data_IF_953225099857
#
_entry.id   IF_953225099857
#
_cell.length_a   1.000
_cell.length_b   1.000
_cell.length_c   1.000
_cell.angle_alpha   90.00
_cell.angle_beta   90.00
_cell.angle_gamma   90.00
#
_symmetry.space_group_name_H-M   'P 1'
#
loop_
_entity.id
_entity.type
_entity.pdbx_description
1 polymer ?
#
# COMPACT_ATOMS: atom_id res chain seq x y z
N UNK A 1 9.35 14.08 8.22
CA UNK A 1 8.17 13.22 8.37
C UNK A 1 8.51 11.97 9.59
N UNK A 2 10.01 11.07 9.74
CA UNK A 2 10.43 9.85 10.14
C UNK A 2 9.68 10.35 11.92
N UNK A 3 9.69 11.27 12.54
CA UNK A 3 9.38 11.72 13.88
C UNK A 3 8.12 11.68 13.55
N UNK A 4 7.13 12.53 12.68
CA UNK A 4 5.92 12.14 12.66
C UNK A 4 5.11 10.83 12.71
N UNK A 5 5.83 10.16 12.03
CA UNK A 5 5.65 8.62 11.54
C UNK A 5 5.70 7.86 12.93
N UNK A 6 7.06 7.71 13.53
CA UNK A 6 7.44 6.83 14.60
C UNK A 6 6.08 7.59 16.11
N UNK A 7 5.63 8.89 16.17
CA UNK A 7 5.08 9.68 17.37
C UNK A 7 3.80 8.59 16.32
N UNK A 8 2.82 8.20 15.28
CA UNK A 8 1.94 7.45 14.76
C UNK A 8 1.82 6.35 15.09
N UNK A 9 2.84 5.84 15.10
CA UNK A 9 3.35 4.22 15.23
C UNK A 9 2.82 4.22 17.06
N UNK A 10 3.15 4.91 17.73
CA UNK A 10 2.87 4.99 19.11
C UNK A 10 1.62 5.56 19.84
N UNK A 11 0.48 5.75 18.56
CA UNK A 11 -0.63 6.12 19.22
C UNK A 11 -0.75 7.31 19.39
N UNK A 12 0.66 8.75 19.18
CA UNK A 12 0.09 10.11 19.83
C UNK A 12 0.00 10.68 18.42
N UNK A 13 -1.12 10.89 18.21
CA UNK A 13 -1.44 11.63 16.58
C UNK A 13 -1.73 12.51 16.73
N UNK A 14 -2.06 13.29 17.90
CA UNK A 14 -1.80 15.07 17.95
C UNK A 14 -0.58 15.63 17.81
N UNK A 15 0.29 15.05 18.16
CA UNK A 15 2.12 15.65 18.23
C UNK A 15 2.57 15.12 16.64
N UNK A 16 2.21 13.80 16.46
CA UNK A 16 2.59 13.49 15.27
C UNK A 16 2.18 14.82 13.78
N UNK A 17 0.66 14.31 14.10
CA UNK A 17 0.16 15.45 13.06
C UNK A 17 0.69 16.79 13.32
N UNK A 18 1.15 17.66 14.12
CA UNK A 18 1.53 18.68 14.36
C UNK A 18 3.12 19.08 13.98
N UNK A 19 3.77 17.77 13.89
CA UNK A 19 5.28 18.14 13.71
C UNK A 19 4.68 17.64 11.98
N UNK A 20 3.57 16.60 11.45
CA UNK A 20 3.95 16.95 9.83
C UNK A 20 2.81 18.34 9.26
N UNK A 21 2.62 19.04 10.16
CA UNK A 21 1.68 20.23 9.70
C UNK A 21 3.08 21.00 9.30
N UNK A 22 3.99 21.03 10.29
CA UNK A 22 4.98 22.16 10.33
C UNK A 22 6.10 21.80 8.92
N UNK A 23 6.34 20.35 8.91
CA UNK A 23 6.92 20.08 7.50
C UNK A 23 6.38 20.07 6.45
N UNK A 24 5.06 20.03 6.29
CA UNK A 24 4.13 20.70 4.92
C UNK A 24 4.44 22.14 5.09
N UNK A 25 4.14 23.30 6.13
CA UNK A 25 4.06 24.32 6.03
C UNK A 25 5.62 24.80 5.45
N UNK A 26 6.54 24.40 5.83
CA UNK A 26 8.15 24.62 5.19
C UNK A 26 8.13 23.88 3.80
N UNK A 27 7.40 22.80 3.38
CA UNK A 27 7.33 22.19 2.22
C UNK A 27 6.96 23.41 1.12
N UNK A 28 5.63 24.10 1.56
CA UNK A 28 4.99 25.06 0.70
C UNK A 28 5.54 26.04 0.37
N UNK A 29 6.26 26.60 1.49
CA UNK A 29 7.11 27.84 1.49
C UNK A 29 8.51 27.94 -0.04
N UNK A 30 8.70 26.64 0.26
CA UNK A 30 9.81 26.23 -1.03
C UNK A 30 9.76 26.45 -2.24
N UNK A 31 9.82 27.06 -3.21
CA UNK A 31 9.92 26.92 -4.55
C UNK A 31 11.12 25.79 -5.09
N UNK A 32 10.48 24.23 -4.17
CA UNK A 32 11.49 23.40 -4.94
C UNK A 32 11.39 22.52 -5.92
N UNK A 33 10.53 23.06 -6.87
CA UNK A 33 10.22 22.52 -8.22
C UNK A 33 11.63 22.69 -8.96
N UNK A 34 12.47 21.83 -8.81
CA UNK A 34 13.87 22.33 -10.16
C UNK A 34 13.12 20.79 -11.37
N UNK A 35 13.18 21.09 -11.81
CA UNK A 35 12.71 20.38 -13.22
C UNK A 35 13.84 19.85 -13.68
N UNK A 36 15.14 19.40 -12.86
CA UNK A 36 16.13 18.31 -13.61
C UNK A 36 16.34 17.44 -12.24
N UNK A 37 15.47 17.42 -11.27
CA UNK A 37 15.68 16.55 -10.06
C UNK A 37 14.60 16.02 -9.78
N UNK A 38 14.51 14.57 -10.80
CA UNK A 38 12.97 13.39 -10.20
C UNK A 38 13.15 13.31 -8.82
N UNK A 39 14.12 12.64 -8.49
CA UNK A 39 14.20 12.25 -6.93
C UNK A 39 13.47 13.36 -6.06
N UNK A 40 13.87 14.71 -5.80
CA UNK A 40 13.59 15.72 -5.66
C UNK A 40 12.15 15.99 -5.37
N UNK A 41 11.65 15.31 -6.85
CA UNK A 41 10.31 15.40 -6.93
C UNK A 41 9.23 13.94 -6.67
N UNK A 42 9.98 12.86 -6.74
CA UNK A 42 9.10 11.67 -6.12
C UNK A 42 8.94 11.91 -4.74
N UNK A 43 9.98 12.36 -3.89
CA UNK A 43 10.32 12.95 -2.56
C UNK A 43 8.92 13.81 -2.16
N UNK A 44 8.72 14.27 -2.61
CA UNK A 44 7.74 16.00 -2.81
C UNK A 44 6.21 14.98 -2.48
N UNK A 45 6.18 14.51 -3.98
CA UNK A 45 4.87 13.26 -4.01
C UNK A 45 4.61 12.83 -2.89
N UNK A 46 5.70 11.97 -2.58
CA UNK A 46 5.59 11.09 -1.48
C UNK A 46 5.17 12.10 0.14
N UNK A 47 5.73 12.68 -0.15
CA UNK A 47 5.27 13.73 1.45
C UNK A 47 4.07 14.15 1.08
N UNK A 48 3.22 14.71 0.12
CA UNK A 48 1.58 15.05 -0.24
C UNK A 48 0.86 13.08 0.34
N UNK A 49 1.37 12.49 -0.20
CA UNK A 49 0.71 10.97 0.03
C UNK A 49 0.79 10.53 1.85
N UNK A 50 1.68 10.83 2.35
CA UNK A 50 1.68 10.87 3.38
C UNK A 50 1.03 12.13 4.78
N UNK A 51 1.29 13.08 4.30
CA UNK A 51 0.23 14.33 4.80
C UNK A 51 -1.21 13.78 4.74
N UNK A 52 -1.70 13.11 3.29
CA UNK A 52 -2.68 12.84 3.31
C UNK A 52 -3.61 11.87 4.16
N UNK A 53 -2.49 11.23 5.56
CA UNK A 53 -3.23 10.37 6.33
C UNK A 53 -3.59 11.19 7.73
N UNK A 54 -2.72 12.12 8.19
CA UNK A 54 -2.64 12.88 8.97
C UNK A 54 -3.94 14.26 8.95
N UNK A 55 -4.43 14.48 7.38
CA UNK A 55 -5.09 15.55 6.90
C UNK A 55 -5.84 14.87 5.60
N UNK A 56 -6.87 13.57 5.77
CA UNK A 56 -7.31 13.66 4.55
C UNK A 56 -8.26 13.85 3.49
N UNK A 57 -7.72 15.29 3.34
CA UNK A 57 -8.44 16.22 2.24
C UNK A 57 -7.48 15.85 0.76
N UNK A 58 -8.58 15.29 -0.02
CA UNK A 58 -8.10 14.63 -1.34
C UNK A 58 -7.01 15.20 -1.92
N UNK A 59 -7.08 17.29 -1.66
CA UNK A 59 -6.09 17.75 -2.35
C UNK A 59 -5.09 17.45 -2.27
N UNK A 60 -4.39 17.01 -1.42
CA UNK A 60 -3.50 16.39 -0.99
C UNK A 60 -2.58 15.14 -1.70
N UNK A 61 -3.62 14.52 -2.38
CA UNK A 61 -3.37 13.15 -3.41
C UNK A 61 -3.66 14.00 -4.70
N UNK A 62 -4.21 15.40 -5.08
CA UNK A 62 -4.27 15.58 -5.87
C UNK A 62 -2.65 16.37 -6.02
N UNK A 63 -2.57 17.18 -5.44
CA UNK A 63 -0.98 17.56 -4.99
C UNK A 63 0.33 16.88 -5.33
N UNK A 64 0.60 15.47 -5.10
CA UNK A 64 1.11 14.26 -5.58
C UNK A 64 0.72 13.97 -6.44
N UNK A 65 -0.16 13.65 -7.15
CA UNK A 65 -0.10 13.27 -8.55
C UNK A 65 0.59 14.48 -9.90
N UNK A 66 -0.18 15.82 -9.20
CA UNK A 66 0.61 16.97 -9.93
C UNK A 66 2.05 17.10 -9.73
N UNK A 67 2.57 16.54 -9.32
CA UNK A 67 4.01 16.62 -9.20
C UNK A 67 4.65 15.39 -9.98
N UNK A 68 4.09 14.04 -9.69
CA UNK A 68 4.66 13.35 -10.52
C UNK A 68 4.13 13.19 -11.93
N UNK A 69 3.36 14.11 -12.87
CA UNK A 69 2.68 14.41 -14.50
C UNK A 69 3.95 14.94 -14.42
N UNK A 70 4.35 16.15 -13.65
CA UNK A 70 5.74 16.90 -14.49
C UNK A 70 6.82 16.11 -14.55
N UNK A 71 7.08 15.01 -13.87
CA UNK A 71 8.39 14.39 -14.68
C UNK A 71 8.31 13.92 -15.81
N UNK A 72 9.80 13.84 -16.42
CA UNK A 72 10.29 13.52 -17.64
C UNK A 72 11.08 11.85 -17.97
N UNK A 73 9.57 10.89 -17.52
CA UNK A 73 9.36 9.85 -17.93
C UNK A 73 10.42 8.65 -18.62
N UNK A 74 10.72 9.63 -20.03
CA UNK A 74 11.95 9.32 -20.87
C UNK A 74 13.17 9.23 -20.38
N UNK A 75 13.35 9.76 -19.00
CA UNK A 75 15.05 9.99 -18.62
C UNK A 75 14.85 8.77 -17.71
N UNK A 76 13.95 8.21 -17.50
CA UNK A 76 13.90 7.08 -16.35
C UNK A 76 14.33 5.50 -16.59
N UNK A 77 15.07 5.11 -15.89
CA UNK A 77 15.56 3.49 -16.31
C UNK A 77 14.00 2.46 -16.35
N UNK A 78 14.11 1.24 -16.53
CA UNK A 78 12.62 0.35 -16.49
C UNK A 78 12.65 0.63 -14.95
N UNK A 79 13.77 0.24 -13.84
CA UNK A 79 13.27 0.36 -12.67
C UNK A 79 12.54 1.52 -12.14
N UNK A 80 12.73 2.86 -12.95
CA UNK A 80 12.19 4.07 -12.93
C UNK A 80 11.27 4.15 -13.05
N UNK A 81 10.76 3.88 -14.31
CA UNK A 81 9.29 3.31 -14.73
C UNK A 81 8.32 2.22 -13.90
N UNK A 82 8.88 1.23 -13.36
CA UNK A 82 8.05 0.72 -12.71
C UNK A 82 7.35 0.80 -11.51
N UNK A 83 8.65 1.63 -10.61
CA UNK A 83 8.32 2.84 -9.27
C UNK A 83 7.19 4.01 -9.57
N UNK A 84 7.32 4.72 -10.94
CA UNK A 84 6.58 5.51 -11.48
C UNK A 84 5.28 5.77 -11.59
N UNK A 85 4.79 4.27 -12.31
CA UNK A 85 3.69 4.09 -12.57
C UNK A 85 3.23 3.35 -11.29
N UNK A 86 3.86 2.36 -10.60
CA UNK A 86 3.54 2.06 -9.38
C UNK A 86 2.95 3.06 -8.45
N UNK A 87 3.41 3.61 -8.01
CA UNK A 87 2.85 5.12 -7.17
C UNK A 87 2.16 5.72 -7.80
N UNK A 88 1.95 6.23 -8.51
CA UNK A 88 0.71 6.55 -9.53
C UNK A 88 -0.43 5.63 -9.78
N UNK A 89 -0.54 5.12 -9.58
CA UNK A 89 -1.45 3.68 -9.51
C UNK A 89 -1.66 4.05 -7.95
N UNK A 90 -1.07 3.35 -7.29
CA UNK A 90 -1.57 3.40 -5.43
C UNK A 90 -2.17 4.62 -5.43
N UNK A 91 -1.64 6.17 -5.66
CA UNK A 91 -2.16 7.59 -5.37
C UNK A 91 -3.70 7.05 -5.80
N UNK A 92 -3.94 7.35 -7.32
CA UNK A 92 -5.40 6.41 -7.83
C UNK A 92 -6.34 5.87 -6.84
N UNK A 93 -5.78 4.72 -6.57
CA UNK A 93 -6.37 3.48 -5.47
C UNK A 93 -6.44 4.05 -4.32
N UNK A 94 -5.77 5.27 -3.88
CA UNK A 94 -6.09 5.65 -2.24
C UNK A 94 -7.64 6.89 -2.83
N UNK A 95 -7.37 7.54 -3.84
CA UNK A 95 -8.72 8.20 -4.17
C UNK A 95 -9.50 7.29 -4.21
N UNK A 96 -9.81 6.02 -4.48
CA UNK A 96 -11.05 5.25 -4.72
C UNK A 96 -10.94 5.42 -6.30
N UNK A 97 -10.34 5.57 -7.35
CA UNK A 97 -10.34 5.62 -8.58
C UNK A 97 -9.48 4.54 -9.12
N UNK A 98 -10.15 3.51 -9.07
CA UNK A 98 -9.83 1.83 -9.40
C UNK A 98 -9.65 1.96 -10.23
N UNK A 99 -10.10 1.87 -11.62
CA UNK A 99 -9.90 2.24 -13.17
C UNK A 99 -8.75 2.47 -13.64
N UNK A 100 -8.13 3.41 -12.96
CA UNK A 100 -7.48 4.64 -13.61
C UNK A 100 -6.21 3.50 -12.98
N UNK A 101 -5.72 3.68 -11.58
CA UNK A 101 -5.28 2.87 -11.13
C UNK A 101 -4.84 1.42 -11.41
N UNK A 102 -5.86 0.38 -11.52
CA UNK A 102 -5.68 -0.60 -12.56
C UNK A 102 -4.94 -0.82 -13.91
N UNK A 103 -4.99 0.43 -14.95
CA UNK A 103 -4.23 0.58 -15.65
C UNK A 103 -2.87 0.92 -15.75
N UNK A 104 -2.66 1.85 -14.93
CA UNK A 104 -1.11 2.29 -14.71
C UNK A 104 -0.22 1.23 -13.49
N UNK A 105 -1.29 0.18 -13.07
CA UNK A 105 -0.64 -1.18 -12.41
C UNK A 105 -0.41 -1.95 -13.89
N UNK A 106 -1.44 -2.15 -14.28
CA UNK A 106 -1.01 -3.23 -15.61
C UNK A 106 0.48 -2.22 -16.51
N UNK A 107 0.40 -1.50 -16.42
CA UNK A 107 1.63 -0.84 -17.23
C UNK A 107 2.85 -0.47 -16.53
N UNK A 108 2.77 -0.54 -15.50
CA UNK A 108 4.11 -0.89 -14.30
C UNK A 108 4.55 -2.73 -14.76
N UNK A 109 3.42 -3.50 -14.48
CA UNK A 109 3.98 -5.24 -14.80
C UNK A 109 4.14 -5.07 -16.13
N UNK A 110 4.14 -4.17 -17.10
CA UNK A 110 4.74 -4.38 -18.09
C UNK A 110 6.22 -4.41 -18.08
N UNK A 111 6.79 -3.39 -17.39
CA UNK A 111 8.13 -3.42 -16.98
C UNK A 111 8.74 -4.34 -15.74
N UNK A 112 8.08 -4.93 -15.10
CA UNK A 112 8.83 -5.72 -14.19
C UNK A 112 7.24 -6.39 -13.18
N UNK A 113 7.48 -7.54 -12.80
CA UNK A 113 6.23 -8.27 -12.03
C UNK A 113 6.94 -7.93 -10.59
N UNK A 114 6.01 -6.97 -10.01
CA UNK A 114 6.07 -6.71 -8.78
C UNK A 114 5.15 -7.31 -8.00
N UNK A 115 5.56 -7.44 -6.56
CA UNK A 115 4.47 -8.16 -5.57
C UNK A 115 3.80 -7.14 -5.12
N UNK A 116 4.18 -5.59 -5.04
CA UNK A 116 3.17 -4.22 -5.11
C UNK A 116 2.84 -4.39 -6.17
N UNK A 117 2.54 -4.00 -6.62
CA UNK A 117 1.33 -4.05 -8.41
C UNK A 117 0.51 -5.09 -8.46
N UNK A 118 0.70 -6.40 -8.52
CA UNK A 118 0.18 -7.46 -8.34
C UNK A 118 -0.38 -7.56 -7.31
N UNK A 119 -0.68 -7.14 -5.89
CA UNK A 119 -1.16 -7.32 -4.64
C UNK A 119 -2.34 -6.15 -4.89
N UNK A 120 -1.76 -4.70 -5.31
CA UNK A 120 -2.81 -3.64 -5.72
C UNK A 120 -3.72 -3.75 -6.64
N UNK A 121 -3.10 -4.19 -7.59
CA UNK A 121 -4.13 -4.78 -8.63
C UNK A 121 -5.41 -5.57 -8.25
N UNK A 122 -4.73 -6.63 -7.83
CA UNK A 122 -6.40 -7.78 -6.97
C UNK A 122 -6.90 -6.68 -6.31
N UNK A 123 -6.69 -5.85 -5.63
CA UNK A 123 -7.84 -4.97 -4.90
C UNK A 123 -8.53 -4.03 -5.93
N UNK A 124 -8.03 -2.81 -6.45
CA UNK A 124 -8.58 -2.69 -8.00
C UNK A 124 -9.89 -3.58 -8.70
N UNK A 125 -9.30 -5.09 -8.99
CA UNK A 125 -9.97 -5.70 -9.86
C UNK A 125 -11.27 -6.28 -8.87
N UNK A 126 -11.02 -6.43 -7.32
CA UNK A 126 -12.00 -6.38 -6.87
C UNK A 126 -13.36 -5.86 -6.04
N UNK A 127 -12.72 -4.90 -5.97
CA UNK A 127 -13.69 -3.51 -5.87
C UNK A 127 -14.27 -3.02 -7.61
N UNK A 128 -13.71 -2.97 -8.17
CA UNK A 128 -14.66 -3.50 -9.58
C UNK A 128 -15.60 -4.37 -10.01
N UNK A 129 -15.72 -5.17 -9.49
CA UNK A 129 -16.07 -6.39 -9.47
C UNK A 129 -15.96 -7.32 -10.57
N UNK A 130 -14.51 -7.66 -11.22
CA UNK A 130 -13.79 -7.81 -12.19
C UNK A 130 -13.42 -9.21 -11.60
N UNK A 131 -13.21 -9.97 -10.48
CA UNK A 131 -12.82 -10.83 -10.01
C UNK A 131 -14.38 -11.41 -9.49
N UNK A 132 -14.32 -13.21 -9.31
CA UNK A 132 -15.35 -14.01 -8.68
C UNK A 132 -14.53 -14.54 -8.08
N UNK A 133 -13.24 -15.26 -8.29
CA UNK A 133 -12.54 -16.21 -7.63
C UNK A 133 -11.04 -15.87 -7.44
N UNK A 134 -10.86 -15.87 -6.08
CA UNK A 134 -9.65 -15.38 -5.35
C UNK A 134 -8.28 -16.30 -6.19
N UNK A 135 -8.82 -17.67 -5.93
CA UNK A 135 -8.08 -18.89 -6.17
C UNK A 135 -7.41 -18.50 -7.54
N UNK A 136 -8.22 -18.30 -8.35
CA UNK A 136 -8.20 -18.55 -10.25
C UNK A 136 -7.24 -17.41 -10.42
N UNK A 137 -7.18 -16.27 -9.62
CA UNK A 137 -6.37 -14.81 -9.53
C UNK A 137 -5.41 -15.63 -8.73
N UNK A 138 -4.91 -16.08 -8.50
CA UNK A 138 -3.83 -15.77 -6.96
C UNK A 138 -3.25 -17.03 -8.38
N UNK A 139 -3.58 -18.33 -8.76
CA UNK A 139 -3.23 -19.60 -9.89
C UNK A 139 -2.32 -18.23 -11.26
N UNK A 140 -3.05 -17.60 -11.67
CA UNK A 140 -2.78 -16.68 -12.45
C UNK A 140 -1.16 -15.18 -12.49
N UNK A 141 -0.98 -15.53 -11.20
CA UNK A 141 -0.19 -14.62 -10.82
C UNK A 141 0.89 -15.23 -10.56
N UNK A 142 2.31 -14.65 -10.53
CA UNK A 142 3.38 -15.40 -9.74
C UNK A 142 3.85 -14.14 -9.37
N UNK A 143 3.96 -14.57 -7.73
CA UNK A 143 4.65 -13.08 -7.01
C UNK A 143 6.16 -13.68 -7.07
N UNK A 144 7.00 -12.28 -7.06
CA UNK A 144 8.25 -12.36 -6.79
C UNK A 144 8.42 -11.76 -5.55
N UNK A 145 9.91 -12.38 -4.87
CA UNK A 145 10.20 -11.68 -3.52
C UNK A 145 8.97 -10.59 -2.48
N UNK A 146 8.32 -11.57 -1.89
CA UNK A 146 7.17 -10.42 -1.17
C UNK A 146 7.58 -10.00 -0.28
N UNK A 147 8.76 -10.08 0.20
CA UNK A 147 9.36 -9.02 1.08
C UNK A 147 8.72 -8.41 2.03
N UNK A 148 9.01 -7.07 2.51
CA UNK A 148 7.72 -6.01 2.96
C UNK A 148 6.60 -5.99 2.87
N UNK A 149 6.18 -6.54 1.94
CA UNK A 149 4.80 -6.46 1.56
C UNK A 149 3.88 -7.73 1.63
N UNK A 150 4.78 -8.75 2.59
CA UNK A 150 3.93 -9.79 2.81
C UNK A 150 2.37 -9.25 3.75
N UNK A 151 3.09 -8.40 4.81
CA UNK A 151 1.44 -7.63 5.30
C UNK A 151 0.01 -7.08 4.37
N UNK A 152 0.68 -6.27 3.62
CA UNK A 152 -0.14 -5.93 3.05
C UNK A 152 -0.84 -7.40 2.02
N UNK A 153 0.05 -7.96 1.28
CA UNK A 153 -1.22 -9.26 0.73
C UNK A 153 -1.60 -9.89 1.69
N UNK A 154 -1.49 -10.18 3.39
CA UNK A 154 -2.34 -10.44 3.94
C UNK A 154 -3.50 -10.01 4.20
N UNK A 155 -3.33 -8.73 4.34
CA UNK A 155 -4.38 -7.70 4.44
C UNK A 155 -5.82 -7.37 3.20
N UNK A 156 -5.04 -7.16 1.96
CA UNK A 156 -5.76 -7.37 0.56
C UNK A 156 -6.19 -8.68 0.21
N UNK A 157 -5.46 -9.87 0.49
CA UNK A 157 -5.80 -11.05 0.09
C UNK A 157 -7.08 -11.18 1.61
N UNK A 158 -6.92 -10.93 2.13
CA UNK A 158 -7.97 -11.40 3.37
C UNK A 158 -9.21 -10.22 3.02
N UNK A 159 -9.01 -8.94 2.44
CA UNK A 159 -10.44 -8.28 1.95
C UNK A 159 -10.76 -8.89 0.81
N UNK A 160 -10.21 -9.07 -0.16
CA UNK A 160 -10.50 -9.99 -1.18
C UNK A 160 -11.39 -10.78 -1.03
N UNK A 161 -10.93 -12.11 -0.08
CA UNK A 161 -12.03 -13.37 0.53
C UNK A 161 -13.02 -13.16 1.35
N UNK A 162 -13.04 -11.78 2.38
CA UNK A 162 -14.09 -11.17 2.58
C UNK A 162 -15.25 -11.11 1.51
N UNK A 163 -15.47 -9.95 0.54
CA UNK A 163 -16.17 -9.38 -0.61
C UNK A 163 -16.74 -10.45 -1.11
N UNK A 164 -15.51 -11.62 -2.09
CA UNK A 164 -16.01 -12.88 -2.32
C UNK A 164 -16.63 -13.80 -2.29
N UNK A 165 -16.59 -13.32 -0.61
CA UNK A 165 -17.62 -14.28 0.56
C UNK A 165 -16.58 -16.13 0.23
N UNK A 166 -15.59 -16.06 0.37
CA UNK A 166 -14.51 -17.04 0.03
C UNK A 166 -14.44 -17.74 1.99
N UNK A 167 -14.97 -18.35 1.94
CA UNK A 167 -14.56 -18.92 3.44
C UNK A 167 -13.82 -19.85 3.54
N UNK A 168 -12.74 -20.92 2.32
CA UNK A 168 -11.52 -21.53 2.21
C UNK A 168 -10.42 -20.67 2.59
N UNK A 169 -10.21 -19.44 2.00
CA UNK A 169 -9.81 -18.18 2.20
C UNK A 169 -9.50 -17.64 3.33
N UNK A 170 -10.75 -17.22 3.58
CA UNK A 170 -11.11 -16.51 5.07
C UNK A 170 -10.14 -17.41 6.55
N UNK A 171 -10.38 -18.42 6.54
CA UNK A 171 -10.14 -19.48 7.63
C UNK A 171 -8.50 -19.55 7.42
N UNK A 172 -8.58 -19.61 6.12
CA UNK A 172 -6.50 -20.11 5.51
C UNK A 172 -6.12 -18.85 6.30
N UNK A 173 -6.59 -17.19 6.11
CA UNK A 173 -5.88 -16.02 6.33
C UNK A 173 -6.10 -16.00 8.17
N UNK A 174 -7.25 -16.00 8.96
CA UNK A 174 -7.36 -15.68 10.24
C UNK A 174 -6.26 -16.78 10.77
N UNK A 175 -5.91 -18.28 10.13
CA UNK A 175 -4.65 -18.78 10.60
C UNK A 175 -3.24 -18.71 11.02
N UNK A 176 -3.22 -17.76 9.78
CA UNK A 176 -2.06 -17.35 9.08
C UNK A 176 -1.57 -15.79 9.65
N UNK A 177 -2.37 -15.20 10.66
CA UNK A 177 -2.56 -14.02 11.67
C UNK A 177 -2.29 -14.76 12.94
N UNK A 178 -3.18 -15.62 13.29
CA UNK A 178 -2.61 -16.28 14.11
C UNK A 178 -1.14 -16.73 15.20
N UNK A 179 -1.22 -17.65 14.00
CA UNK A 179 0.73 -18.03 13.39
C UNK A 179 1.85 -17.17 13.63
N UNK A 180 1.43 -15.64 13.04
CA UNK A 180 2.26 -14.80 12.98
C UNK A 180 2.60 -14.16 14.11
N UNK A 181 4.05 -14.31 14.19
CA UNK A 181 4.82 -13.46 15.59
C UNK A 181 5.08 -11.83 15.11
N UNK A 182 4.31 -10.94 15.07
CA UNK A 182 4.75 -9.69 14.84
C UNK A 182 4.81 -8.91 16.18
N UNK A 183 6.53 -8.52 16.20
CA UNK A 183 6.71 -7.40 17.56
C UNK A 183 6.50 -6.09 16.93
N UNK A 184 6.26 -5.67 15.86
CA UNK A 184 5.67 -4.73 15.68
C UNK A 184 4.32 -4.44 15.84
N UNK A 185 4.05 -3.06 16.76
CA UNK A 185 3.00 -2.81 17.77
C UNK A 185 2.00 -2.08 16.59
N UNK A 186 2.35 -1.26 15.61
CA UNK A 186 1.71 -0.93 14.27
C UNK A 186 1.02 -2.04 13.46
N UNK A 187 1.34 -3.09 13.09
CA UNK A 187 0.83 -4.68 11.95
C UNK A 187 0.23 -5.19 13.04
N UNK A 188 0.30 -5.18 14.30
CA UNK A 188 0.07 -6.04 15.38
C UNK A 188 -1.38 -5.69 15.51
N UNK A 189 -1.57 -4.30 15.95
CA UNK A 189 -2.96 -3.68 15.44
C UNK A 189 -4.09 -3.96 14.69
N UNK A 190 -3.02 -3.89 13.24
CA UNK A 190 -3.66 -3.95 12.03
C UNK A 190 -4.44 -5.36 11.82
N UNK A 191 -3.55 -6.51 12.05
CA UNK A 191 -3.77 -7.62 11.76
C UNK A 191 -4.81 -8.30 12.77
N UNK A 192 -4.83 -7.56 14.12
CA UNK A 192 -5.89 -7.98 15.03
C UNK A 192 -7.25 -7.27 14.53
N UNK A 193 -7.48 -5.92 13.56
CA UNK A 193 -8.73 -5.14 12.71
C UNK A 193 -9.04 -6.36 12.32
N UNK A 194 -7.94 -6.77 10.90
CA UNK A 194 -8.38 -7.60 9.91
C UNK A 194 -8.43 -9.11 10.73
N UNK A 195 -8.15 -9.64 11.88
CA UNK A 195 -9.04 -10.59 12.27
C UNK A 195 -10.57 -10.97 12.87
N UNK A 196 -10.57 -9.55 13.58
CA UNK A 196 -11.85 -9.01 14.44
C UNK A 196 -12.56 -8.84 12.76
N UNK A 197 -12.80 -8.65 11.83
CA UNK A 197 -13.39 -8.12 10.61
C UNK A 197 -13.72 -9.56 10.16
N UNK A 198 -12.56 -10.47 9.65
CA UNK A 198 -13.02 -11.76 8.88
C UNK A 198 -14.16 -12.39 9.90
N UNK A 199 -13.58 -12.20 11.46
CA UNK A 199 -14.58 -13.18 12.44
C UNK A 199 -15.95 -12.66 12.27
N UNK A 200 -16.70 -11.21 12.10
CA UNK A 200 -17.85 -10.37 11.52
C UNK A 200 -18.25 -10.75 10.13
N UNK A 201 -17.85 -11.29 9.48
CA UNK A 201 -17.67 -10.86 7.81
C UNK A 201 -18.15 -9.87 7.14
N UNK A 202 -18.03 -8.30 8.11
CA UNK A 202 -18.03 -7.57 7.62
C UNK A 202 -17.42 -6.46 6.74
N UNK A 203 -17.61 -5.99 5.58
CA UNK A 203 -17.22 -5.30 4.44
C UNK A 203 -15.99 -4.12 4.78
N UNK A 204 -15.87 -3.96 6.24
CA UNK A 204 -15.33 -2.36 6.57
C UNK A 204 -13.79 -2.05 6.44
N UNK A 205 -13.12 -2.82 6.11
CA UNK A 205 -11.38 -3.15 6.32
C UNK A 205 -11.18 -2.07 5.06
N UNK A 206 -12.32 -1.53 3.93
CA UNK A 206 -11.47 -0.69 3.05
C UNK A 206 -11.01 0.72 4.25
N UNK A 207 -11.82 0.91 5.23
CA UNK A 207 -11.53 2.47 6.36
C UNK A 207 -9.83 2.09 6.95
N UNK A 208 -9.87 0.76 6.74
CA UNK A 208 -7.98 0.01 7.80
C UNK A 208 -6.99 0.68 6.41
N UNK A 209 -7.38 -0.34 4.91
CA UNK A 209 -6.38 -0.17 4.13
C UNK A 209 -5.79 1.58 3.90
N UNK A 210 -6.80 2.44 3.81
CA UNK A 210 -6.51 3.84 3.84
C UNK A 210 -5.78 4.52 5.09
N UNK A 211 -5.91 4.11 6.14
CA UNK A 211 -5.45 4.20 6.95
C UNK A 211 -3.82 3.60 7.64
N UNK A 212 -3.48 2.51 6.69
CA UNK A 212 -2.30 1.75 6.43
C UNK A 212 -1.17 2.26 5.80
N UNK A 213 -1.66 2.71 4.52
CA UNK A 213 -1.11 2.91 3.13
C UNK A 213 0.28 3.94 3.48
N UNK A 214 0.19 5.05 4.33
CA UNK A 214 1.36 5.83 4.58
C UNK A 214 2.84 5.30 5.05
N UNK A 215 2.53 4.50 6.13
CA UNK A 215 3.64 4.14 6.94
C UNK A 215 4.23 3.55 6.32
N UNK A 216 3.57 2.10 5.26
CA UNK A 216 4.20 1.28 4.24
C UNK A 216 5.56 1.74 3.77
N UNK A 217 5.34 2.85 2.51
CA UNK A 217 6.49 3.14 2.04
C UNK A 217 7.96 3.91 2.99
N UNK A 218 7.67 3.82 4.14
CA UNK A 218 8.31 4.25 4.81
C UNK A 218 9.52 2.63 5.40
N UNK A 219 8.73 2.36 6.29
CA UNK A 219 8.90 0.47 5.70
C UNK A 219 9.77 -0.35 4.84
N UNK A 220 9.35 -0.11 3.62
CA UNK A 220 10.47 -0.04 2.90
C UNK A 220 12.32 0.19 2.81
N UNK A 221 12.20 1.42 3.45
CA UNK A 221 12.87 2.37 2.91
C UNK A 221 14.08 2.32 4.36
N UNK A 222 13.53 1.41 5.30
CA UNK A 222 13.95 0.85 6.59
C UNK A 222 14.40 -0.89 6.48
N UNK A 223 15.47 -1.51 5.50
CA UNK A 223 15.79 -2.84 4.96
C UNK A 223 16.43 -3.59 6.39
N UNK A 224 16.15 -3.09 7.56
CA UNK A 224 16.58 -3.83 8.71
C UNK A 224 15.62 -4.37 9.69
N UNK A 225 13.74 -4.26 8.64
CA UNK A 225 12.87 -4.91 9.78
C UNK A 225 12.69 -6.16 8.79
N UNK A 226 14.10 -7.11 8.31
CA UNK A 226 14.07 -8.36 8.01
C UNK A 226 13.67 -9.47 8.97
N UNK A 227 12.63 -9.20 10.28
CA UNK A 227 12.51 -10.18 11.51
C UNK A 227 10.39 -10.41 11.12
N UNK A 228 9.83 -9.71 10.04
CA UNK A 228 8.73 -10.57 9.92
C UNK A 228 8.97 -11.86 9.51
N UNK A 229 8.26 -12.93 10.53
CA UNK A 229 8.03 -14.67 9.94
C UNK A 229 7.15 -14.91 9.51
N UNK A 230 6.70 -14.16 8.49
CA UNK A 230 5.68 -14.21 7.64
C UNK A 230 6.25 -15.20 6.18
N UNK A 231 6.12 -16.40 6.55
CA UNK A 231 6.09 -17.30 5.23
C UNK A 231 5.14 -17.30 4.30
N UNK A 232 5.15 -15.85 3.47
CA UNK A 232 4.00 -15.62 2.30
C UNK A 232 4.21 -17.00 1.27
N UNK A 233 5.33 -17.27 0.73
CA UNK A 233 4.95 -18.74 -0.58
C UNK A 233 3.95 -19.70 0.14
N UNK A 234 4.41 -19.93 1.53
CA UNK A 234 3.66 -21.15 2.12
C UNK A 234 1.93 -20.84 2.15
N UNK A 235 1.61 -19.47 2.23
CA UNK A 235 0.25 -19.53 2.55
C UNK A 235 -0.41 -19.25 0.97
N UNK A 236 0.69 -18.58 0.11
CA UNK A 236 0.43 -18.66 -1.53
C UNK A 236 0.19 -19.93 -1.92
N UNK A 237 1.06 -20.99 -1.51
CA UNK A 237 0.64 -22.30 -1.98
C UNK A 237 -0.64 -22.77 -1.24
N UNK A 238 -0.75 -22.92 0.03
CA UNK A 238 -2.25 -23.12 0.89
C UNK A 238 -2.93 -22.29 0.00
N UNK A 239 -3.73 -21.32 0.22
CA UNK A 239 -4.44 -20.21 -0.88
C UNK A 239 -4.83 -21.10 -2.84
N UNK A 240 -3.74 -21.64 -2.66
CA UNK A 240 -3.80 -22.12 -4.37
C UNK A 240 -4.78 -23.82 -4.30
N UNK A 241 -4.55 -24.42 -3.40
CA UNK A 241 -4.92 -25.58 -2.63
C UNK A 241 -6.84 -25.75 -2.89
#
# INVERSE_FOLDING_TARGET
>A
FDKAIQLALVSDNTSAKKIADEVMAELEKEDLYTEDEVYSQDVIAMMYEMYYNFDPDVKWLEKALHVREKMNIKKFTEAGKVKYYSDIAYTYWKMGNYEVAEQDFCTSLEYAKTAFAQIYLLDCLVEQKKIKNLKEYLESVEFEDMGADSIDFLIIVGNAAIQLNDNDSIELIKRYIKETNIEVPYYKFYLKELELELEKKSGKIMRLLNKLSPLRKYLILQPQLNGIGINVEKILEDLKK
#
